data_IF_253469118654
#
_entry.id   IF_253469118654
#
_cell.length_a   1.000
_cell.length_b   1.000
_cell.length_c   1.000
_cell.angle_alpha   90.00
_cell.angle_beta   90.00
_cell.angle_gamma   90.00
#
_symmetry.space_group_name_H-M   'P 1'
#
loop_
_entity.id
_entity.type
_entity.pdbx_description
1 polymer ?
#
# COMPACT_ATOMS: atom_id res chain seq x y z
N UNK A 1 -37.64 37.06 18.28
CA UNK A 1 -35.76 36.50 18.09
C UNK A 1 -35.82 35.28 18.77
N UNK A 2 -37.03 34.41 18.00
CA UNK A 2 -37.26 32.83 18.53
C UNK A 2 -36.39 31.91 17.07
N UNK A 3 -36.65 32.38 16.10
CA UNK A 3 -36.38 32.08 14.44
C UNK A 3 -34.79 31.44 14.55
N UNK A 4 -34.31 32.88 14.39
CA UNK A 4 -32.99 32.79 14.33
C UNK A 4 -31.93 31.68 15.68
N UNK A 5 -32.53 31.42 16.65
CA UNK A 5 -32.23 30.21 17.85
C UNK A 5 -32.25 28.70 17.28
N UNK A 6 -32.82 28.81 16.75
CA UNK A 6 -33.68 27.26 15.88
C UNK A 6 -32.98 27.19 14.94
N UNK A 7 -32.30 28.21 13.89
CA UNK A 7 -31.48 28.12 12.57
C UNK A 7 -29.78 27.81 13.12
N UNK A 8 -29.45 28.44 14.23
CA UNK A 8 -28.24 27.83 14.68
C UNK A 8 -27.74 26.73 14.99
N UNK A 9 -29.14 25.55 16.16
CA UNK A 9 -29.43 24.80 16.77
C UNK A 9 -29.04 24.12 15.49
N UNK A 10 -29.66 23.95 14.51
CA UNK A 10 -29.98 22.80 13.14
C UNK A 10 -28.66 22.97 12.64
N UNK A 11 -28.10 23.99 12.18
CA UNK A 11 -26.75 24.22 11.70
C UNK A 11 -25.94 23.71 12.50
N UNK A 12 -25.78 23.38 13.91
CA UNK A 12 -25.05 22.25 14.98
C UNK A 12 -25.02 21.16 14.61
N UNK A 13 -26.24 20.81 14.52
CA UNK A 13 -26.77 19.51 14.51
C UNK A 13 -25.81 18.58 12.76
N UNK A 14 -26.22 19.76 11.98
CA UNK A 14 -26.02 19.30 10.61
C UNK A 14 -24.54 18.83 10.64
N UNK A 15 -23.67 20.15 11.24
CA UNK A 15 -21.78 19.76 11.47
C UNK A 15 -22.09 18.69 12.20
N UNK A 16 -22.27 18.21 13.17
CA UNK A 16 -22.31 17.30 14.47
C UNK A 16 -22.38 15.94 13.56
N UNK A 17 -22.79 16.00 12.80
CA UNK A 17 -23.58 14.56 11.79
C UNK A 17 -22.59 14.15 10.40
N UNK A 18 -21.99 15.21 10.25
CA UNK A 18 -20.95 15.50 9.23
C UNK A 18 -19.71 15.12 9.91
N UNK A 19 -19.22 15.34 10.66
CA UNK A 19 -18.21 15.06 11.76
C UNK A 19 -18.37 13.74 11.89
N UNK A 20 -19.66 13.33 12.85
CA UNK A 20 -19.57 11.92 13.20
C UNK A 20 -19.31 10.76 11.92
N UNK A 21 -20.17 11.27 10.84
CA UNK A 21 -19.67 10.86 9.81
C UNK A 21 -18.02 10.28 9.32
N UNK A 22 -17.71 9.51 9.66
CA UNK A 22 -16.03 9.83 9.83
C UNK A 22 -16.35 8.39 8.42
N UNK A 23 -15.68 9.30 7.24
CA UNK A 23 -15.47 7.94 6.20
C UNK A 23 -14.26 7.14 6.77
N UNK A 24 -14.44 5.83 7.08
CA UNK A 24 -13.63 5.17 6.84
C UNK A 24 -13.02 5.17 5.43
N UNK A 25 -12.15 5.93 4.92
CA UNK A 25 -11.61 6.13 3.60
C UNK A 25 -10.59 4.39 4.35
N UNK A 26 -10.68 3.84 3.80
CA UNK A 26 -9.98 2.11 4.03
C UNK A 26 -9.64 2.78 3.09
N UNK A 27 -7.68 3.75 3.31
CA UNK A 27 -6.81 3.49 2.08
C UNK A 27 -6.63 2.31 2.18
N UNK A 28 -7.18 1.36 1.16
CA UNK A 28 -6.57 0.49 0.76
C UNK A 28 -4.81 1.07 -0.24
N UNK A 29 -3.91 0.51 0.78
CA UNK A 29 -2.59 0.22 0.04
C UNK A 29 -3.11 0.41 -1.26
N UNK A 30 -2.91 1.37 -2.22
CA UNK A 30 -2.14 1.09 -3.55
C UNK A 30 -1.05 0.21 -4.00
N UNK A 31 -1.01 -1.08 -3.84
CA UNK A 31 -0.31 -1.73 -4.13
C UNK A 31 -0.86 -1.89 -5.68
N UNK A 32 0.44 -1.20 -5.89
CA UNK A 32 0.60 -0.96 -7.81
C UNK A 32 0.35 -2.53 -8.35
N UNK A 33 -0.48 -3.08 -8.77
CA UNK A 33 0.04 -4.75 -9.63
C UNK A 33 1.66 -4.22 -9.99
N UNK A 34 2.23 -5.20 -9.79
CA UNK A 34 3.80 -4.47 -10.22
C UNK A 34 3.51 -5.32 -12.25
N UNK A 35 3.19 -3.97 -12.53
CA UNK A 35 2.72 -4.35 -14.09
C UNK A 35 3.84 -4.79 -14.77
N UNK A 36 5.52 -3.83 -14.00
CA UNK A 36 6.44 -4.52 -13.92
C UNK A 36 6.98 -4.74 -12.82
N UNK A 37 6.84 -6.28 -12.71
CA UNK A 37 7.82 -6.84 -11.39
C UNK A 37 8.57 -5.76 -10.59
N UNK A 38 8.49 -6.09 -9.31
CA UNK A 38 9.00 -4.78 -8.45
C UNK A 38 10.67 -5.41 -8.46
N UNK A 39 11.49 -4.82 -9.00
CA UNK A 39 12.76 -5.18 -9.20
C UNK A 39 13.47 -4.40 -8.55
N UNK A 40 14.77 -5.14 -7.54
CA UNK A 40 15.67 -4.74 -6.61
C UNK A 40 16.67 -4.62 -6.95
N UNK A 41 17.40 -5.33 -8.06
CA UNK A 41 18.80 -5.29 -7.94
C UNK A 41 19.29 -6.17 -8.93
N UNK A 42 20.47 -5.62 -9.90
CA UNK A 42 21.00 -6.50 -11.35
C UNK A 42 21.64 -7.86 -10.35
N UNK A 43 21.44 -8.91 -11.84
CA UNK A 43 22.04 -9.76 -11.59
C UNK A 43 23.62 -10.17 -11.69
N UNK A 44 23.99 -10.88 -11.04
CA UNK A 44 25.44 -11.43 -11.49
C UNK A 44 25.88 -12.32 -11.38
N UNK A 45 27.01 -12.74 -11.55
CA UNK A 45 27.88 -13.96 -11.47
C UNK A 45 27.57 -14.72 -10.23
N UNK A 46 27.77 -13.96 -9.19
CA UNK A 46 27.29 -14.39 -7.34
C UNK A 46 26.44 -13.68 -7.28
N UNK A 47 25.24 -13.09 -7.68
CA UNK A 47 23.82 -12.90 -7.58
C UNK A 47 22.82 -13.20 -8.32
N UNK A 48 22.40 -14.91 -8.20
CA UNK A 48 21.05 -15.21 -9.10
C UNK A 48 19.88 -15.51 -8.25
N UNK A 49 19.29 -16.70 -8.49
CA UNK A 49 18.21 -16.78 -8.56
C UNK A 49 17.48 -16.46 -6.42
N UNK A 50 18.67 -17.28 -6.05
CA UNK A 50 19.10 -17.94 -4.61
C UNK A 50 19.03 -16.36 -3.57
N UNK A 51 19.70 -15.36 -4.44
CA UNK A 51 20.24 -14.16 -3.62
C UNK A 51 18.75 -13.38 -4.08
N UNK A 52 18.34 -13.36 -5.02
CA UNK A 52 17.39 -12.67 -5.52
C UNK A 52 16.00 -13.00 -4.71
N UNK A 53 15.54 -14.45 -4.37
CA UNK A 53 14.49 -15.02 -3.72
C UNK A 53 14.61 -14.44 -2.55
N UNK A 54 15.94 -14.70 -1.36
CA UNK A 54 16.23 -14.04 -0.24
C UNK A 54 16.08 -12.88 -0.19
N UNK A 55 16.69 -12.12 -0.72
CA UNK A 55 16.48 -10.45 -0.41
C UNK A 55 14.81 -10.28 -0.94
N UNK A 56 14.00 -10.64 -1.89
CA UNK A 56 12.52 -10.48 -2.47
C UNK A 56 11.13 -11.03 -0.75
N UNK A 57 12.13 -12.07 -0.31
CA UNK A 57 11.67 -12.40 0.82
C UNK A 57 11.57 -11.68 2.10
N UNK A 58 12.80 -10.64 2.14
CA UNK A 58 13.65 -9.59 3.19
C UNK A 58 12.63 -8.64 3.10
N UNK A 59 12.38 -7.87 1.23
CA UNK A 59 11.38 -7.23 1.21
C UNK A 59 10.09 -7.79 1.51
N UNK A 60 9.63 -8.74 1.89
CA UNK A 60 7.90 -9.37 2.10
C UNK A 60 7.39 -9.60 1.11
N UNK A 61 7.86 -10.18 -0.25
CA UNK A 61 6.87 -10.50 -1.24
C UNK A 61 7.33 -12.27 -1.24
N UNK A 62 6.32 -12.97 -1.87
CA UNK A 62 6.58 -14.21 -1.59
C UNK A 62 7.51 -15.10 -2.53
N UNK A 63 7.63 -14.23 -3.66
CA UNK A 63 9.35 -15.30 -4.33
C UNK A 63 9.97 -13.77 -5.00
N UNK A 64 10.75 -14.61 -5.81
CA UNK A 64 11.86 -13.23 -6.78
C UNK A 64 12.68 -14.18 -7.62
N UNK A 65 12.60 -13.67 -8.25
CA UNK A 65 13.85 -14.41 -9.68
C UNK A 65 14.59 -13.85 -10.39
N UNK A 66 15.65 -13.86 -11.11
CA UNK A 66 16.55 -13.19 -12.08
C UNK A 66 16.01 -13.51 -13.07
N UNK A 67 15.47 -11.69 -13.67
CA UNK A 67 14.59 -12.07 -15.11
C UNK A 67 15.56 -12.26 -15.94
N UNK A 68 15.93 -13.06 -17.23
CA UNK A 68 17.22 -13.37 -17.88
C UNK A 68 17.09 -11.92 -19.09
N UNK A 69 15.72 -11.34 -19.19
CA UNK A 69 16.08 -10.43 -20.52
C UNK A 69 16.68 -9.23 -19.83
N UNK A 70 16.09 -8.48 -18.57
CA UNK A 70 16.64 -7.47 -17.95
C UNK A 70 17.74 -7.69 -17.26
N UNK A 71 18.04 -9.01 -16.93
CA UNK A 71 19.24 -9.26 -15.95
C UNK A 71 19.21 -8.65 -14.58
N UNK A 72 17.57 -8.33 -13.94
CA UNK A 72 17.44 -7.78 -12.93
C UNK A 72 16.63 -8.80 -12.07
N UNK A 73 16.98 -8.93 -10.67
CA UNK A 73 16.35 -9.52 -9.83
C UNK A 73 15.06 -9.02 -9.52
N UNK A 74 13.66 -9.32 -9.93
CA UNK A 74 12.07 -9.14 -9.88
C UNK A 74 11.67 -9.78 -8.99
N UNK A 75 10.87 -9.17 -8.14
CA UNK A 75 10.12 -9.79 -6.68
C UNK A 75 8.69 -10.17 -7.36
N UNK A 76 7.87 -11.40 -6.74
CA UNK A 76 6.53 -12.00 -7.41
C UNK A 76 5.95 -12.27 -6.19
N UNK A 77 4.55 -11.58 -6.49
CA UNK A 77 3.58 -11.72 -5.66
C UNK A 77 3.37 -10.24 -4.89
N UNK A 78 2.08 -10.71 -4.20
CA UNK A 78 1.82 -9.62 -3.23
C UNK A 78 2.79 -9.62 -2.05
N UNK A 79 2.77 -7.78 -1.67
CA UNK A 79 4.04 -7.73 -0.29
C UNK A 79 2.56 -8.35 0.91
N UNK A 80 3.50 -9.31 1.15
CA UNK A 80 3.05 -10.05 2.59
C UNK A 80 2.75 -8.50 3.97
N UNK A 81 2.00 -7.83 3.79
CA UNK A 81 1.64 -6.66 5.03
C UNK A 81 2.53 -6.96 6.17
N UNK A 82 3.04 -5.56 6.21
CA UNK A 82 3.65 -5.14 8.24
C UNK A 82 2.86 -4.69 8.67
N UNK A 83 2.94 -5.75 9.84
CA UNK A 83 1.99 -5.29 11.07
C UNK A 83 2.55 -3.96 11.28
N UNK A 84 1.50 -3.02 11.68
CA UNK A 84 1.94 -2.15 11.87
C UNK A 84 1.98 -2.43 13.47
N UNK A 85 3.55 -1.98 14.31
CA UNK A 85 3.78 -1.81 15.66
C UNK A 85 4.10 -0.91 15.98
#
# INVERSE_FOLDING_TARGET
METTKTCVKLFWVVILAIALSNYNVMAVPVMKPAISGHCIAKCSATYHTYECYHDCREERFRDGDCDPKTQMCCCVGTQIYKPLG
#
